data_IF_871656001419
#
_entry.id   IF_871656001419
#
_cell.length_a   1.000
_cell.length_b   1.000
_cell.length_c   1.000
_cell.angle_alpha   90.00
_cell.angle_beta   90.00
_cell.angle_gamma   90.00
#
_symmetry.space_group_name_H-M   'P 1'
#
loop_
_entity.id
_entity.type
_entity.pdbx_description
1 polymer ?
#
# COMPACT_ATOMS: atom_id res chain seq x y z
N UNK A 1 -6.65 28.20 12.70
CA UNK A 1 -7.98 27.95 11.77
C UNK A 1 -6.91 27.51 10.34
N UNK A 2 -6.44 27.91 9.69
CA UNK A 2 -6.33 27.74 8.14
C UNK A 2 -5.01 26.80 7.84
N UNK A 3 -4.22 26.62 8.81
CA UNK A 3 -3.53 25.19 8.43
C UNK A 3 -3.60 23.89 8.98
N UNK A 4 -4.76 23.78 10.16
CA UNK A 4 -5.78 22.69 10.63
C UNK A 4 -5.85 22.30 8.82
N UNK A 5 -7.25 22.94 8.30
CA UNK A 5 -8.17 22.54 7.12
C UNK A 5 -7.23 22.28 6.20
N UNK A 6 -5.82 23.05 5.70
CA UNK A 6 -5.22 22.36 4.79
C UNK A 6 -4.18 21.41 5.10
N UNK A 7 -3.78 20.82 6.42
CA UNK A 7 -3.30 19.25 6.87
C UNK A 7 -4.38 18.15 6.53
N UNK A 8 -5.82 18.14 7.23
CA UNK A 8 -6.73 17.16 6.43
C UNK A 8 -6.80 17.26 4.67
N UNK A 9 -6.72 18.44 4.49
CA UNK A 9 -7.07 18.01 2.82
C UNK A 9 -5.42 17.59 2.53
N UNK A 10 -4.34 17.95 2.84
CA UNK A 10 -3.64 17.22 2.17
C UNK A 10 -3.30 15.30 2.58
N UNK A 11 -3.76 15.70 3.40
CA UNK A 11 -4.54 13.60 4.38
C UNK A 11 -5.06 13.34 2.99
N UNK A 12 -6.55 13.75 2.75
CA UNK A 12 -7.64 13.37 2.33
C UNK A 12 -7.00 13.26 0.62
N UNK A 13 -5.80 14.15 0.37
CA UNK A 13 -5.76 14.31 -1.11
C UNK A 13 -4.68 12.86 -1.34
N UNK A 14 -3.62 12.99 -0.42
CA UNK A 14 -2.78 11.95 -0.09
C UNK A 14 -3.58 10.40 -0.52
N UNK A 15 -4.32 10.56 0.36
CA UNK A 15 -5.35 8.98 0.87
C UNK A 15 -5.81 8.64 -0.74
N UNK A 16 -6.11 10.12 -1.31
CA UNK A 16 -7.17 9.71 -2.93
C UNK A 16 -6.50 9.37 -3.84
N UNK A 17 -4.83 9.90 -3.61
CA UNK A 17 -4.04 9.92 -4.93
C UNK A 17 -3.90 7.91 -4.59
N UNK A 18 -3.34 7.19 -3.35
CA UNK A 18 -3.17 6.68 -2.75
C UNK A 18 -4.29 4.95 -3.40
N UNK A 19 -5.72 5.67 -2.83
CA UNK A 19 -6.76 4.75 -3.48
C UNK A 19 -6.78 4.91 -5.24
N UNK A 20 -6.17 5.49 -5.81
CA UNK A 20 -6.35 5.94 -7.50
C UNK A 20 -4.83 5.06 -7.92
N UNK A 21 -3.61 4.91 -7.60
CA UNK A 21 -2.73 4.30 -7.61
C UNK A 21 -2.85 2.85 -7.44
N UNK A 22 -3.42 2.30 -6.44
CA UNK A 22 -3.55 0.90 -6.08
C UNK A 22 -4.69 0.49 -7.27
N UNK A 23 -5.64 1.32 -7.42
CA UNK A 23 -6.87 0.51 -8.06
C UNK A 23 -6.15 0.45 -9.79
N UNK A 24 -5.20 1.27 -10.30
CA UNK A 24 -4.73 1.37 -11.78
C UNK A 24 -2.82 0.45 -11.49
N UNK A 25 -2.41 -0.24 -10.17
CA UNK A 25 -2.00 -0.55 -9.90
C UNK A 25 -2.30 -2.37 -10.18
N UNK A 26 -3.58 -2.69 -9.51
CA UNK A 26 -4.02 -4.01 -9.70
C UNK A 26 -5.29 -3.86 -11.34
N UNK A 27 -4.92 -3.02 -12.12
CA UNK A 27 -5.57 -3.46 -12.95
C UNK A 27 -4.64 -3.03 -14.59
N UNK A 28 -3.58 -3.03 -13.89
CA UNK A 28 -1.81 -3.47 -15.05
C UNK A 28 -1.82 -4.29 -14.73
N UNK A 29 -2.55 -4.90 -13.53
CA UNK A 29 -1.40 -6.05 -13.25
C UNK A 29 -2.27 -7.69 -13.39
N UNK A 30 -3.49 -7.23 -13.54
CA UNK A 30 -4.87 -8.11 -14.61
C UNK A 30 -4.47 -8.09 -15.80
N UNK A 31 -4.29 -6.75 -16.52
CA UNK A 31 -3.58 -6.62 -17.86
C UNK A 31 -2.87 -7.65 -18.43
N UNK A 32 -1.45 -7.16 -17.50
CA UNK A 32 -0.45 -8.03 -17.34
C UNK A 32 -0.59 -9.15 -17.49
N UNK A 33 -1.16 -9.98 -16.63
CA UNK A 33 -1.83 -11.60 -16.51
C UNK A 33 -2.07 -12.27 -18.15
N UNK A 34 -3.02 -11.51 -19.20
CA UNK A 34 -3.15 -11.59 -20.18
C UNK A 34 -2.48 -12.03 -21.32
N UNK A 35 -1.24 -10.34 -21.07
CA UNK A 35 0.16 -10.61 -21.83
C UNK A 35 1.28 -10.73 -21.19
N UNK A 36 1.69 -11.84 -20.10
CA UNK A 36 2.87 -12.04 -19.87
C UNK A 36 4.06 -12.05 -20.44
N UNK A 37 4.27 -11.94 -21.48
CA UNK A 37 5.64 -11.41 -22.14
C UNK A 37 5.54 -9.81 -22.62
N UNK A 38 4.72 -9.54 -22.38
CA UNK A 38 4.52 -7.68 -22.38
C UNK A 38 6.34 -7.01 -21.66
N UNK A 39 7.16 -6.97 -21.86
CA UNK A 39 8.27 -6.09 -21.26
C UNK A 39 7.87 -4.80 -20.86
N UNK A 40 7.12 -3.71 -21.70
CA UNK A 40 6.42 -2.46 -21.46
C UNK A 40 5.53 -2.51 -20.16
N UNK A 41 4.81 -3.11 -20.40
CA UNK A 41 3.79 -3.98 -19.51
C UNK A 41 4.28 -4.20 -17.56
N UNK A 42 5.39 -4.92 -17.94
CA UNK A 42 6.16 -5.33 -16.82
C UNK A 42 6.84 -4.11 -16.30
N UNK A 43 7.57 -2.80 -17.05
CA UNK A 43 7.89 -2.22 -16.58
C UNK A 43 6.97 -0.66 -15.57
N UNK A 44 5.94 -1.12 -16.58
CA UNK A 44 4.89 -0.25 -16.14
C UNK A 44 4.06 -0.58 -14.97
N UNK A 45 4.35 -1.91 -14.67
CA UNK A 45 3.67 -2.60 -13.18
C UNK A 45 4.62 -2.29 -12.20
N UNK A 46 6.24 -2.62 -12.74
CA UNK A 46 6.71 -2.60 -11.49
C UNK A 46 7.22 -1.19 -11.01
N UNK A 47 6.78 -0.19 -12.00
CA UNK A 47 6.75 1.79 -11.79
C UNK A 47 5.89 2.11 -10.48
N UNK A 48 3.98 1.31 -11.10
CA UNK A 48 3.51 1.44 -10.01
C UNK A 48 3.30 1.36 -9.03
N UNK A 49 4.00 -0.65 -8.70
CA UNK A 49 4.28 -0.68 -7.71
C UNK A 49 4.89 0.13 -6.84
N UNK A 50 5.73 0.19 -7.00
CA UNK A 50 7.26 1.29 -6.34
C UNK A 50 6.57 2.13 -6.17
N UNK A 51 5.26 3.88 -7.01
CA UNK A 51 4.73 4.74 -6.93
C UNK A 51 3.99 4.24 -5.72
N UNK A 52 3.13 3.10 -5.67
CA UNK A 52 2.19 2.56 -4.70
C UNK A 52 2.62 2.47 -2.87
N UNK A 53 3.87 1.93 -3.12
CA UNK A 53 5.66 2.17 -1.66
C UNK A 53 4.69 3.06 -1.14
N UNK A 54 5.95 3.97 -2.32
CA UNK A 54 6.13 4.91 -1.87
C UNK A 54 5.44 6.01 -1.34
N UNK A 55 4.19 5.99 -1.48
CA UNK A 55 2.79 6.81 -1.43
C UNK A 55 2.19 6.13 0.36
N UNK A 56 2.09 5.02 -0.10
CA UNK A 56 1.93 4.27 1.52
C UNK A 56 2.60 4.67 2.61
N UNK A 57 4.24 4.62 2.41
CA UNK A 57 5.46 5.03 3.34
C UNK A 57 5.09 6.39 3.70
N UNK A 58 4.96 7.50 2.82
CA UNK A 58 4.45 9.17 3.01
C UNK A 58 3.80 9.25 3.81
N UNK A 59 2.30 8.24 3.98
CA UNK A 59 0.62 8.49 4.10
C UNK A 59 0.99 7.55 5.49
N UNK A 60 1.50 6.70 5.66
CA UNK A 60 1.58 6.05 7.10
C UNK A 60 2.70 7.17 7.92
N UNK A 61 3.59 7.59 7.85
CA UNK A 61 4.40 8.80 8.30
C UNK A 61 3.66 10.28 8.47
N UNK A 62 2.69 10.79 7.81
CA UNK A 62 1.58 11.60 7.77
C UNK A 62 1.13 11.07 8.49
N UNK A 63 0.13 9.88 9.02
CA UNK A 63 -0.38 10.04 10.05
C UNK A 63 0.45 9.98 11.32
N UNK A 64 1.53 9.26 11.65
CA UNK A 64 2.29 9.21 12.66
C UNK A 64 2.22 10.30 13.77
N UNK A 65 2.56 11.57 12.39
CA UNK A 65 2.87 13.01 13.17
C UNK A 65 1.74 13.80 13.35
N UNK A 66 0.31 13.44 12.55
CA UNK A 66 -0.52 14.04 12.92
C UNK A 66 -1.63 13.12 14.04
N UNK A 67 -1.30 12.25 14.14
CA UNK A 67 -2.85 11.68 14.98
C UNK A 67 -2.67 11.66 15.93
N UNK A 68 -3.91 12.07 16.65
CA UNK A 68 -4.19 12.66 18.65
C UNK A 68 -4.03 11.00 18.78
N UNK A 69 -3.21 10.52 19.48
CA UNK A 69 -2.96 9.27 20.16
C UNK A 69 -3.38 9.17 21.83
N UNK A 70 -4.05 9.95 22.62
CA UNK A 70 -4.69 9.95 23.44
C UNK A 70 -6.33 9.87 23.34
N UNK A 71 -6.58 9.93 21.89
CA UNK A 71 -7.96 9.42 22.11
C UNK A 71 -8.22 8.18 21.29
N UNK A 72 -8.98 6.94 21.51
CA UNK A 72 -9.52 5.57 21.39
C UNK A 72 -9.19 5.71 19.66
N UNK A 73 -9.89 7.08 18.89
CA UNK A 73 -10.09 6.80 17.66
C UNK A 73 -8.69 7.59 16.66
N UNK A 74 -8.11 8.23 17.20
CA UNK A 74 -6.56 8.47 16.98
C UNK A 74 -5.37 7.52 16.82
N UNK A 75 -5.67 6.55 18.26
CA UNK A 75 -5.16 5.43 19.02
C UNK A 75 -5.25 4.24 17.80
N UNK A 76 -6.44 4.26 17.10
CA UNK A 76 -6.97 2.81 16.86
C UNK A 76 -6.58 2.62 15.36
N UNK A 77 -6.64 4.19 14.40
CA UNK A 77 -5.73 4.85 12.84
C UNK A 77 -4.46 4.34 12.98
N UNK A 78 -3.51 4.89 14.18
CA UNK A 78 -2.05 4.65 14.68
C UNK A 78 -1.74 2.88 14.09
N UNK A 79 -2.92 1.96 15.18
CA UNK A 79 -2.61 0.71 15.34
C UNK A 79 -2.67 0.30 13.77
N UNK A 80 -3.59 0.45 13.51
CA UNK A 80 -4.05 -0.04 11.93
C UNK A 80 -2.88 0.41 11.13
N UNK A 81 -2.39 1.51 10.56
CA UNK A 81 -1.08 2.00 10.24
C UNK A 81 0.34 1.41 10.37
N UNK A 82 0.33 1.11 11.77
CA UNK A 82 1.81 -0.16 12.07
C UNK A 82 1.03 -1.55 11.63
N UNK A 83 -0.25 -2.02 11.68
CA UNK A 83 -0.52 -3.54 11.48
C UNK A 83 -0.21 -3.65 9.57
N UNK A 84 -0.63 -2.47 8.99
CA UNK A 84 -0.25 -2.18 7.55
C UNK A 84 1.32 -1.82 7.23
N UNK A 85 1.86 -1.27 7.96
CA UNK A 85 3.24 -1.54 7.41
C UNK A 85 4.11 -2.57 7.86
N UNK A 86 3.51 -3.20 9.15
CA UNK A 86 4.33 -4.66 9.32
C UNK A 86 3.54 -5.62 8.16
N UNK A 87 2.12 -5.99 7.62
CA UNK A 87 1.67 -6.30 6.44
C UNK A 87 2.39 -6.38 4.93
N UNK A 88 3.09 -4.90 5.11
CA UNK A 88 3.50 -4.03 3.83
C UNK A 88 5.07 -5.08 4.06
N UNK A 89 5.84 -4.36 4.76
CA UNK A 89 7.16 -5.22 5.09
C UNK A 89 7.35 -6.69 4.74
N UNK A 90 6.39 -7.76 5.82
CA UNK A 90 6.30 -9.29 5.00
C UNK A 90 6.05 -9.27 3.86
N UNK A 91 5.24 -8.47 2.59
CA UNK A 91 4.69 -8.51 1.49
C UNK A 91 5.42 -8.61 0.50
N UNK A 92 7.01 -7.14 0.90
CA UNK A 92 8.04 -7.11 0.43
C UNK A 92 9.18 -8.58 0.49
N UNK A 93 9.06 -9.16 1.73
CA UNK A 93 9.75 -10.12 2.51
C UNK A 93 9.47 -11.19 1.15
N UNK A 94 8.05 -11.86 1.02
CA UNK A 94 7.57 -12.61 0.47
C UNK A 94 7.87 -12.66 -1.11
N UNK A 95 7.90 -11.42 -1.73
CA UNK A 95 7.92 -11.11 -2.82
C UNK A 95 8.92 -11.34 -3.45
N UNK A 96 10.23 -10.56 -2.54
CA UNK A 96 11.53 -11.04 -2.90
C UNK A 96 12.66 -12.50 -2.94
N UNK A 97 11.79 -13.30 -1.89
CA UNK A 97 12.01 -14.54 -1.76
C UNK A 97 11.30 -15.19 -2.68
N UNK A 98 10.25 -14.92 -3.05
CA UNK A 98 9.15 -15.44 -4.67
C UNK A 98 10.03 -15.46 -5.66
N UNK A 99 10.60 -13.82 -5.90
CA UNK A 99 11.81 -13.81 -7.17
C UNK A 99 12.99 -14.79 -7.14
N UNK A 100 13.76 -14.93 -5.62
CA UNK A 100 14.80 -15.68 -5.45
C UNK A 100 14.45 -17.39 -6.36
N UNK A 101 12.99 -18.06 -5.67
CA UNK A 101 13.06 -18.82 -6.36
C UNK A 101 12.49 -19.51 -7.52
N UNK A 102 11.93 -18.00 -8.28
CA UNK A 102 11.59 -18.18 -9.64
C UNK A 102 12.37 -18.00 -10.44
N UNK A 103 13.57 -17.32 -9.99
CA UNK A 103 15.10 -17.31 -10.91
C UNK A 103 16.24 -18.38 -10.88
N UNK A 104 16.21 -18.69 -9.70
CA UNK A 104 17.34 -19.93 -9.44
C UNK A 104 16.39 -21.14 -9.04
N UNK A 105 15.47 -21.61 -9.65
CA UNK A 105 14.78 -23.00 -9.38
C UNK A 105 14.04 -23.04 -10.91
N UNK A 106 14.60 -23.94 -11.77
CA UNK A 106 13.80 -24.32 -13.06
C UNK A 106 12.84 -24.59 -13.42
N UNK A 107 12.49 -25.53 -12.05
CA UNK A 107 11.35 -26.31 -12.36
C UNK A 107 10.77 -26.78 -10.95
N UNK A 108 9.62 -27.56 -11.09
CA UNK A 108 9.03 -27.79 -9.42
C UNK A 108 8.53 -27.48 -8.46
N UNK A 109 8.09 -27.81 -7.58
CA UNK A 109 7.47 -27.17 -6.25
C UNK A 109 7.97 -26.22 -6.30
N UNK A 110 9.43 -25.67 -6.24
CA UNK A 110 9.99 -24.28 -5.31
C UNK A 110 9.53 -23.28 -6.93
N UNK A 111 9.43 -23.72 -8.20
CA UNK A 111 9.14 -22.75 -8.76
C UNK A 111 7.79 -22.10 -8.60
N UNK A 112 6.98 -23.15 -8.27
CA UNK A 112 5.10 -22.60 -7.97
C UNK A 112 5.02 -22.35 -6.97
N UNK A 113 6.15 -22.54 -5.97
CA UNK A 113 5.60 -21.32 -4.42
C UNK A 113 6.17 -19.96 -5.28
N UNK A 114 7.61 -19.81 -5.47
CA UNK A 114 8.05 -18.78 -5.91
C UNK A 114 7.09 -17.37 -6.50
N UNK A 115 5.93 -18.20 -7.48
CA UNK A 115 5.36 -17.65 -8.25
C UNK A 115 3.94 -17.15 -7.64
N UNK A 116 3.50 -18.22 -6.58
CA UNK A 116 2.55 -18.07 -5.26
C UNK A 116 3.11 -16.83 -4.41
N UNK A 117 4.50 -16.76 -3.68
CA UNK A 117 5.05 -15.75 -3.30
C UNK A 117 4.87 -14.79 -3.95
N UNK A 118 5.28 -14.46 -4.70
CA UNK A 118 5.18 -12.98 -5.82
C UNK A 118 3.72 -12.75 -5.92
N UNK A 119 2.76 -13.34 -6.14
CA UNK A 119 1.53 -13.19 -5.98
C UNK A 119 0.60 -12.55 -5.12
N UNK A 120 1.12 -13.46 -4.09
CA UNK A 120 -0.06 -13.15 -2.67
C UNK A 120 1.13 -11.50 -2.07
N UNK A 121 2.44 -11.42 -2.41
CA UNK A 121 3.00 -10.07 -1.73
C UNK A 121 2.50 -9.23 -2.68
N UNK A 122 2.28 -9.14 -3.90
CA UNK A 122 1.60 -8.49 -4.52
C UNK A 122 0.69 -8.24 -3.89
N UNK A 123 -1.15 -9.02 -4.03
CA UNK A 123 -2.33 -8.98 -3.38
C UNK A 123 -2.56 -8.26 -1.98
N UNK A 124 -1.56 -8.90 -1.22
CA UNK A 124 -1.02 -8.45 0.19
C UNK A 124 -1.20 -6.20 0.23
N UNK A 125 0.01 -6.43 -0.47
CA UNK A 125 0.16 -4.85 -1.02
C UNK A 125 -0.95 -4.11 -1.28
N UNK A 126 -1.27 -4.42 -2.57
CA UNK A 126 -2.11 -3.36 -3.32
C UNK A 126 -3.81 -3.82 -2.61
N UNK A 127 -3.96 -4.56 -1.99
CA UNK A 127 -5.40 -4.97 -1.38
C UNK A 127 -5.59 -4.42 -0.06
N UNK A 128 -4.29 -4.53 0.75
CA UNK A 128 -4.56 -3.92 2.37
C UNK A 128 -4.17 -2.09 2.04
N UNK A 129 -3.17 -2.05 0.97
CA UNK A 129 -2.90 -0.45 0.53
C UNK A 129 -3.99 0.46 0.43
N UNK A 130 -4.83 -0.13 -0.70
CA UNK A 130 -6.35 0.37 -0.36
C UNK A 130 -7.09 0.19 0.39
N UNK A 131 -6.94 -0.73 1.02
CA UNK A 131 -8.12 -0.28 2.50
C UNK A 131 -7.72 0.49 3.33
N UNK A 132 -5.97 0.34 3.37
CA UNK A 132 -5.54 1.64 4.20
C UNK A 132 -5.38 2.92 3.80
N UNK A 133 -5.91 3.21 3.14
CA UNK A 133 -6.34 4.52 2.01
C UNK A 133 -7.34 4.82 1.77
N UNK A 134 -8.27 3.97 2.07
CA UNK A 134 -9.74 3.90 1.73
C UNK A 134 -9.92 4.72 3.73
N UNK A 135 -9.70 3.69 4.62
CA UNK A 135 -10.29 3.69 5.72
C UNK A 135 -9.49 5.21 6.15
N UNK A 136 -7.89 5.51 6.12
CA UNK A 136 -7.56 7.08 6.22
C UNK A 136 -8.45 7.81 5.64
N UNK A 137 -8.87 7.85 4.13
CA UNK A 137 -10.00 9.27 3.34
C UNK A 137 -11.22 9.12 4.37
N UNK A 138 -11.60 8.37 4.82
CA UNK A 138 -13.02 8.06 5.37
C UNK A 138 -13.44 8.61 6.54
N UNK A 139 -12.07 8.92 7.56
CA UNK A 139 -11.74 9.07 8.93
C UNK A 139 -10.93 10.70 8.90
N UNK A 140 -10.68 11.23 8.33
CA UNK A 140 -10.14 12.37 8.05
C UNK A 140 -11.14 13.39 9.01
N UNK A 141 -12.24 13.36 8.65
CA UNK A 141 -12.94 14.69 9.15
C UNK A 141 -13.36 14.07 10.66
N UNK A 142 -13.14 12.81 11.12
CA UNK A 142 -13.53 12.44 12.69
C UNK A 142 -12.97 13.38 13.32
N UNK A 143 -13.73 13.79 14.43
CA UNK A 143 -13.35 14.59 15.76
C UNK A 143 -12.74 14.15 16.74
N UNK A 144 -11.61 14.51 16.94
CA UNK A 144 -10.63 14.20 17.89
C UNK A 144 -9.72 13.33 17.92
N UNK A 145 -9.40 13.01 16.29
CA UNK A 145 -8.61 11.91 15.58
C UNK A 145 -7.55 12.61 15.54
N UNK A 146 -7.17 13.92 15.50
CA UNK A 146 -5.97 14.91 14.87
C UNK A 146 -5.30 15.52 15.60
N UNK A 147 -4.13 15.69 16.07
CA UNK A 147 -3.49 16.72 17.09
C UNK A 147 -3.59 17.77 16.95
N UNK A 148 -4.32 18.41 16.03
CA UNK A 148 -4.63 20.09 15.74
C UNK A 148 -5.82 20.07 15.44
N UNK A 149 -6.95 19.65 16.15
CA UNK A 149 -8.56 20.35 16.23
C UNK A 149 -8.06 20.78 17.51
#
# INVERSE_FOLDING_TARGET
>A
MNKEKHRKAAIKNLSNLGIFIHIVTLSIAIFYFFFPANLFLYDILGFTLISSWLLSGILIYTLDISLNKSVQIGKHLNKISYYYLALFIASIILMVFGVIFSTYMISGIPLMLGNIMIILGFLITTIYGLNFCIMTYTNVNTRGAWKHE
#
